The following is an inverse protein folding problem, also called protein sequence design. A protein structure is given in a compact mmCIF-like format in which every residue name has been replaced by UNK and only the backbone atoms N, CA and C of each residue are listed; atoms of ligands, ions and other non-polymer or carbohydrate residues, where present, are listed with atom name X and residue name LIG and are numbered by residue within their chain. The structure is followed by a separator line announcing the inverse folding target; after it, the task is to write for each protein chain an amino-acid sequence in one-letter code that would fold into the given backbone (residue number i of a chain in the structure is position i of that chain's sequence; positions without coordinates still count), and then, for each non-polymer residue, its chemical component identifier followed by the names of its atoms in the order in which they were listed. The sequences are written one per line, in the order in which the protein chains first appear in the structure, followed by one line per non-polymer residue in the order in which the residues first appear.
data_IF_276003370818
#
_entry.id   IF_276003370818
#
_cell.length_a   1.000
_cell.length_b   1.000
_cell.length_c   1.000
_cell.angle_alpha   90.00
_cell.angle_beta   90.00
_cell.angle_gamma   90.00
#
_symmetry.space_group_name_H-M   'P 1'
#
loop_
_entity.id
_entity.type
_entity.pdbx_description
1 polymer ?
#
# COMPACT_ATOMS: atom_id res chain seq x y z
N UNK A 1 5.57 19.61 7.96
CA UNK A 1 4.85 18.09 7.35
C UNK A 1 6.01 17.21 8.18
N UNK A 2 4.65 16.66 9.20
CA UNK A 2 5.26 16.03 10.30
C UNK A 2 4.41 14.69 10.73
N UNK A 3 4.70 13.92 11.30
CA UNK A 3 3.86 12.62 11.72
C UNK A 3 3.17 13.15 12.43
N UNK A 4 1.81 13.52 12.51
CA UNK A 4 0.84 14.36 13.48
C UNK A 4 0.68 13.53 14.44
N UNK A 5 0.85 12.81 15.24
CA UNK A 5 0.85 12.29 16.26
C UNK A 5 2.24 11.58 16.50
N UNK A 6 2.77 11.31 18.03
CA UNK A 6 3.51 9.57 17.99
C UNK A 6 3.07 8.43 18.00
N UNK A 7 1.65 8.56 17.64
CA UNK A 7 1.32 7.01 18.05
C UNK A 7 1.19 6.88 16.55
N UNK A 8 1.31 8.31 15.47
CA UNK A 8 1.48 8.23 14.09
C UNK A 8 2.26 7.83 13.48
N UNK A 9 3.77 8.46 14.00
CA UNK A 9 4.97 8.25 13.96
C UNK A 9 5.58 6.78 14.37
N UNK A 10 4.68 6.10 15.25
CA UNK A 10 5.35 4.51 15.43
C UNK A 10 4.45 3.85 14.70
N UNK A 11 3.02 3.56 14.52
CA UNK A 11 2.65 3.30 13.16
C UNK A 11 3.48 3.21 11.76
N UNK A 12 3.86 4.25 11.50
CA UNK A 12 4.93 4.57 10.27
C UNK A 12 5.97 3.64 10.02
N UNK A 13 6.64 3.88 11.41
CA UNK A 13 7.80 3.04 11.69
C UNK A 13 7.69 1.59 11.88
N UNK A 14 6.70 0.95 12.16
CA UNK A 14 6.18 -0.48 12.42
C UNK A 14 6.06 -0.56 11.06
N UNK A 15 5.22 -0.21 10.47
CA UNK A 15 4.85 -0.46 9.11
C UNK A 15 5.67 -0.37 8.39
N UNK A 16 6.98 0.13 8.32
CA UNK A 16 7.89 0.40 6.44
C UNK A 16 9.00 -0.50 7.24
N UNK A 17 8.83 -0.93 8.88
CA UNK A 17 9.89 -2.39 9.35
C UNK A 17 9.33 -3.53 8.62
N UNK A 18 7.77 -3.65 9.12
CA UNK A 18 7.29 -4.92 7.98
C UNK A 18 7.33 -4.66 6.94
N UNK A 19 6.91 -3.68 6.34
CA UNK A 19 7.58 -3.72 4.62
C UNK A 19 8.80 -4.54 4.30
N UNK A 20 10.05 -3.59 5.15
CA UNK A 20 11.09 -4.31 4.49
C UNK A 20 11.63 -5.66 5.09
N UNK A 21 10.82 -5.93 6.18
CA UNK A 21 10.71 -7.86 6.53
C UNK A 21 10.27 -8.52 5.36
N UNK A 22 9.21 -8.33 4.99
CA UNK A 22 8.61 -8.66 3.80
C UNK A 22 9.15 -8.91 2.80
N UNK A 23 10.01 -7.45 2.26
CA UNK A 23 10.30 -7.25 0.98
C UNK A 23 12.02 -8.57 1.10
N UNK A 24 12.30 -8.88 2.16
CA UNK A 24 13.32 -9.45 2.87
C UNK A 24 13.18 -11.03 2.35
N UNK A 25 11.79 -11.37 3.01
CA UNK A 25 11.57 -12.69 2.88
C UNK A 25 11.19 -12.91 1.27
N UNK A 26 10.32 -12.28 0.86
CA UNK A 26 10.56 -12.48 -1.04
C UNK A 26 11.69 -12.22 -1.46
N UNK A 27 13.27 -11.86 -1.24
CA UNK A 27 13.98 -12.05 -2.05
C UNK A 27 14.49 -13.37 -1.19
N UNK A 28 14.69 -14.07 0.29
CA UNK A 28 14.91 -14.82 0.71
C UNK A 28 14.36 -16.57 -0.27
N UNK A 29 13.08 -16.31 -0.70
CA UNK A 29 11.92 -17.41 -0.87
C UNK A 29 12.75 -17.52 -2.93
N UNK A 30 12.85 -16.03 -3.46
CA UNK A 30 13.26 -16.42 -4.76
C UNK A 30 15.03 -16.78 -4.64
N UNK A 31 15.86 -16.61 -3.46
CA UNK A 31 17.43 -17.22 -3.54
C UNK A 31 17.36 -18.32 -3.82
N UNK A 32 16.55 -19.17 -2.42
CA UNK A 32 15.97 -20.46 -2.36
C UNK A 32 15.70 -21.01 -3.45
N UNK A 33 14.89 -20.54 -4.39
CA UNK A 33 14.34 -21.47 -5.37
C UNK A 33 14.62 -21.56 -6.85
N UNK A 34 15.33 -20.35 -6.96
CA UNK A 34 16.25 -20.36 -8.38
C UNK A 34 17.31 -21.09 -8.28
N UNK A 35 17.84 -21.55 -9.52
CA UNK A 35 19.08 -22.11 -9.61
C UNK A 35 20.23 -21.46 -9.08
N UNK A 36 19.85 -20.14 -9.43
CA UNK A 36 21.30 -19.09 -9.21
C UNK A 36 21.23 -17.82 -8.78
N UNK A 37 21.97 -16.79 -8.44
CA UNK A 37 21.55 -15.94 -7.60
C UNK A 37 21.03 -14.48 -8.60
N UNK A 38 22.10 -14.62 -10.06
CA UNK A 38 21.51 -13.87 -10.94
C UNK A 38 20.34 -14.10 -11.38
N UNK A 39 19.88 -15.34 -11.66
CA UNK A 39 18.14 -15.50 -12.17
C UNK A 39 17.92 -15.40 -10.63
N UNK A 40 17.89 -15.30 -9.74
CA UNK A 40 17.00 -14.83 -8.45
C UNK A 40 16.88 -13.30 -8.73
N UNK A 41 17.75 -12.80 -9.04
CA UNK A 41 17.98 -11.36 -9.51
C UNK A 41 17.10 -10.99 -10.65
N UNK A 42 17.17 -11.54 -11.19
CA UNK A 42 15.88 -11.38 -12.36
C UNK A 42 14.68 -11.41 -12.45
N UNK A 43 14.13 -12.39 -11.55
CA UNK A 43 13.00 -12.68 -11.16
C UNK A 43 12.32 -12.02 -10.27
N UNK A 44 13.54 -11.45 -9.14
CA UNK A 44 13.01 -10.63 -8.45
C UNK A 44 12.61 -9.03 -8.73
N UNK A 45 13.71 -8.66 -10.44
CA UNK A 45 13.49 -7.53 -10.30
C UNK A 45 11.74 -7.53 -11.26
N UNK A 46 11.63 -8.53 -12.29
CA UNK A 46 10.38 -8.55 -12.98
C UNK A 46 9.21 -8.61 -11.79
N UNK A 47 8.80 -9.46 -11.15
CA UNK A 47 8.19 -9.45 -9.88
C UNK A 47 7.86 -8.18 -9.06
N UNK A 48 9.16 -7.76 -8.90
CA UNK A 48 8.82 -6.43 -8.02
C UNK A 48 8.26 -5.54 -8.68
N UNK A 49 8.75 -5.08 -10.22
CA UNK A 49 7.77 -4.30 -11.24
C UNK A 49 6.19 -4.76 -11.48
N UNK A 50 5.83 -5.78 -11.20
CA UNK A 50 4.75 -6.07 -11.62
C UNK A 50 3.94 -6.27 -10.18
N UNK A 51 4.58 -6.08 -9.14
CA UNK A 51 3.93 -5.88 -7.98
C UNK A 51 4.03 -3.75 -7.57
N UNK A 52 4.62 -3.03 -8.15
CA UNK A 52 5.05 -2.02 -8.72
C UNK A 52 3.88 -1.48 -8.97
N UNK A 53 3.08 -2.11 -10.27
CA UNK A 53 2.35 -1.26 -11.26
C UNK A 53 0.70 -1.77 -10.89
N UNK A 54 0.96 -2.81 -10.19
CA UNK A 54 -0.49 -3.34 -9.30
C UNK A 54 -0.68 -2.80 -7.36
N UNK A 55 0.17 -1.55 -7.25
CA UNK A 55 0.59 -1.10 -5.87
C UNK A 55 -1.09 -0.67 -6.06
N UNK A 56 -1.30 -0.05 -6.61
CA UNK A 56 -2.82 0.93 -6.48
C UNK A 56 -2.54 2.18 -6.71
N UNK A 57 -0.98 2.93 -6.99
CA UNK A 57 -0.70 4.40 -7.17
C UNK A 57 -0.64 4.83 -8.38
N UNK A 58 -0.05 3.66 -9.39
CA UNK A 58 -0.15 4.55 -10.98
C UNK A 58 0.16 2.91 -11.76
N UNK A 59 -0.80 2.76 -12.09
CA UNK A 59 -2.30 3.15 -11.91
C UNK A 59 -2.47 3.29 -10.90
N UNK A 60 -3.55 4.43 -10.10
CA UNK A 60 -5.04 3.99 -8.76
C UNK A 60 -5.52 3.27 -9.09
N UNK A 61 -5.55 2.70 -7.82
CA UNK A 61 -6.38 1.22 -7.80
C UNK A 61 -7.91 1.57 -8.14
N UNK A 62 -8.59 2.56 -8.13
CA UNK A 62 -9.80 3.01 -9.11
C UNK A 62 -9.76 2.46 -10.45
N UNK A 63 -8.98 3.09 -11.47
CA UNK A 63 -8.54 2.58 -12.13
C UNK A 63 -8.17 1.20 -13.06
N UNK A 64 -7.74 0.41 -12.26
CA UNK A 64 -7.12 -0.68 -12.31
C UNK A 64 -8.51 -2.01 -12.94
N UNK A 65 -8.34 -2.44 -14.32
CA UNK A 65 -9.80 -3.07 -14.75
C UNK A 65 -9.93 -4.10 -14.51
N UNK A 66 -11.45 -4.25 -14.13
CA UNK A 66 -11.94 -5.56 -13.34
C UNK A 66 -11.25 -7.14 -13.53
N UNK A 67 -10.19 -7.74 -14.37
CA UNK A 67 -9.57 -8.71 -15.14
C UNK A 67 -8.60 -8.64 -14.34
N UNK A 68 -8.03 -7.94 -13.67
CA UNK A 68 -6.23 -7.49 -13.86
C UNK A 68 -6.75 -7.10 -11.75
N UNK A 69 -7.50 -7.04 -11.24
CA UNK A 69 -8.02 -6.71 -9.87
C UNK A 69 -7.53 -7.97 -9.06
N UNK A 70 -7.53 -8.82 -9.50
CA UNK A 70 -7.06 -10.18 -8.57
C UNK A 70 -5.28 -9.90 -8.28
N UNK A 71 -4.39 -8.90 -9.25
CA UNK A 71 -3.29 -8.78 -9.37
C UNK A 71 -3.01 -7.70 -8.49
N UNK A 72 -3.67 -6.52 -8.27
CA UNK A 72 -3.90 -5.91 -7.04
C UNK A 72 -4.52 -6.60 -5.95
N UNK A 73 -5.32 -7.45 -5.90
CA UNK A 73 -5.51 -8.21 -4.16
C UNK A 73 -3.94 -8.97 -4.29
N UNK A 74 -3.40 -9.59 -4.85
CA UNK A 74 -2.24 -10.55 -4.59
C UNK A 74 -0.85 -9.76 -4.40
N UNK A 75 -0.90 -8.43 -4.59
CA UNK A 75 0.34 -7.62 -4.56
C UNK A 75 0.62 -7.45 -2.95
N UNK A 76 1.64 -7.50 -2.18
CA UNK A 76 1.60 -7.13 -0.94
C UNK A 76 2.03 -6.24 -0.59
N UNK A 77 3.05 -5.10 -1.16
CA UNK A 77 2.76 -3.90 -1.64
C UNK A 77 1.98 -2.88 -1.27
N UNK A 78 0.92 -3.17 -2.23
CA UNK A 78 -0.22 -2.60 -1.95
C UNK A 78 -0.82 -1.97 -0.36
N UNK A 79 -0.75 -3.18 0.68
CA UNK A 79 -1.21 -2.93 1.73
C UNK A 79 -0.29 -2.10 2.33
N UNK A 80 0.99 -2.15 2.36
CA UNK A 80 2.19 -1.15 3.08
C UNK A 80 1.63 0.17 2.70
N UNK A 81 1.49 0.31 1.57
CA UNK A 81 1.77 1.83 0.67
C UNK A 81 -0.08 2.49 1.34
N UNK A 82 -1.24 1.39 1.07
CA UNK A 82 -2.52 1.90 2.28
C UNK A 82 -2.00 2.74 3.25
N UNK A 83 -1.48 1.22 4.30
CA UNK A 83 -1.34 1.69 5.74
C UNK A 83 -0.46 3.43 5.17
N UNK A 84 1.16 3.51 5.44
CA UNK A 84 1.18 4.42 4.74
C UNK A 84 0.45 6.22 4.37
N UNK A 85 -0.21 5.82 3.22
CA UNK A 85 -0.75 7.04 2.50
C UNK A 85 -2.46 6.92 3.96
N UNK A 86 -2.82 6.01 4.47
CA UNK A 86 -4.19 6.53 4.97
C UNK A 86 -3.59 6.69 6.16
N UNK A 87 -2.53 6.91 7.07
CA UNK A 87 -2.62 7.12 8.39
C UNK A 87 -1.86 8.68 8.32
N UNK A 88 -1.37 8.99 7.30
CA UNK A 88 -0.94 10.45 7.10
C UNK A 88 -1.71 11.14 6.16
N UNK A 89 -2.45 11.01 5.85
CA UNK A 89 -3.70 11.39 4.62
C UNK A 89 -5.52 11.26 4.72
N UNK A 90 -5.13 10.21 5.73
CA UNK A 90 -6.67 9.55 5.62
C UNK A 90 -7.49 9.82 7.13
N UNK A 91 -6.84 10.39 8.02
CA UNK A 91 -7.29 10.50 9.40
C UNK A 91 -8.00 11.77 9.47
N UNK A 92 -9.35 11.66 9.72
CA UNK A 92 -10.69 13.10 9.74
C UNK A 92 -11.40 12.56 10.33
N UNK A 93 -11.09 12.87 12.03
CA UNK A 93 -12.83 12.45 12.66
C UNK A 93 -13.96 12.99 12.11
N UNK A 94 -13.89 13.70 12.34
CA UNK A 94 -15.27 14.89 11.30
C UNK A 94 -15.62 15.39 10.22
N UNK A 95 -15.55 15.06 9.03
CA UNK A 95 -15.50 15.59 7.71
C UNK A 95 -16.43 16.83 7.28
N UNK A 96 -15.52 17.89 6.63
CA UNK A 96 -15.92 19.29 6.38
C UNK A 96 -17.37 18.85 4.98
N UNK A 97 -18.69 19.41 5.31
CA UNK A 97 -19.12 19.61 4.93
C UNK A 97 -19.47 20.35 3.60
N UNK A 98 -19.56 20.06 2.04
CA UNK A 98 -19.12 20.66 1.11
C UNK A 98 -20.98 21.63 1.24
N UNK A 99 -20.83 22.85 1.01
CA UNK A 99 -21.56 24.37 1.11
C UNK A 99 -22.09 24.85 -0.53
N UNK A 100 -23.12 23.98 -0.71
CA UNK A 100 -23.41 24.45 -2.96
C UNK A 100 -23.45 25.40 -3.12
N UNK A 101 -24.37 26.32 -1.44
CA UNK A 101 -24.53 27.77 -1.92
C UNK A 101 -23.35 28.58 -1.68
N UNK A 102 -22.33 28.09 -0.97
CA UNK A 102 -21.18 29.79 -1.32
C UNK A 102 -20.09 28.72 -2.12
N UNK A 103 -19.91 27.19 -2.38
CA UNK A 103 -19.18 26.63 -2.91
C UNK A 103 -17.93 26.27 -2.54
N UNK A 104 -18.07 26.74 -0.59
CA UNK A 104 -17.04 25.94 -0.15
C UNK A 104 -17.05 25.40 0.91
N UNK A 105 -16.18 24.62 1.52
CA UNK A 105 -16.33 23.68 2.68
C UNK A 105 -16.44 24.44 3.47
N UNK A 106 -17.33 24.05 4.55
CA UNK A 106 -17.79 24.48 6.07
C UNK A 106 -17.11 23.58 7.11
N UNK A 107 -16.48 23.88 8.46
CA UNK A 107 -16.63 23.09 9.12
C UNK A 107 -15.01 22.31 9.04
N UNK A 108 -14.05 22.99 8.01
CA UNK A 108 -12.66 22.52 7.52
C UNK A 108 -11.58 22.61 9.02
N UNK A 109 -11.56 20.80 9.57
CA UNK A 109 -10.88 21.03 10.58
C UNK A 109 -8.76 21.29 9.82
N UNK A 110 -8.08 21.24 11.15
CA UNK A 110 -6.40 21.50 10.54
C UNK A 110 -5.92 20.59 10.09
N UNK A 111 -6.18 19.43 10.36
CA UNK A 111 -5.53 18.10 10.05
C UNK A 111 -5.66 18.33 8.58
N UNK A 112 -4.38 17.70 8.01
CA UNK A 112 -4.40 17.34 6.74
C UNK A 112 -5.30 16.59 5.63
N UNK A 113 -5.87 15.17 5.95
CA UNK A 113 -7.08 14.82 6.15
C UNK A 113 -8.62 15.43 5.16
N UNK A 114 -8.34 16.57 6.28
CA UNK A 114 -9.71 17.43 6.64
C UNK A 114 -9.51 18.52 5.91
N UNK A 115 -8.46 18.66 4.55
CA UNK A 115 -8.56 19.91 3.79
C UNK A 115 -9.17 19.60 2.52
N UNK A 116 -9.87 20.47 1.89
CA UNK A 116 -10.22 20.47 0.59
C UNK A 116 -8.89 20.36 -0.49
N UNK A 117 -9.15 19.45 -1.32
CA UNK A 117 -7.91 19.54 -2.46
C UNK A 117 -8.26 20.41 -3.51
N UNK A 118 -6.54 21.19 -3.40
CA UNK A 118 -6.61 22.03 -4.44
C UNK A 118 -6.54 22.01 -5.50
N UNK A 119 -6.57 22.64 -6.46
CA UNK A 119 -5.85 22.86 -8.09
C UNK A 119 -6.60 20.88 -8.73
N UNK A 120 -7.61 20.32 -8.54
CA UNK A 120 -8.35 19.53 -8.74
C UNK A 120 -8.70 19.89 -10.42
N UNK A 121 -8.91 19.24 -11.72
CA UNK A 121 -9.04 18.85 -12.70
C UNK A 121 -10.82 18.74 -12.50
N UNK A 122 -11.26 19.41 -13.78
CA UNK A 122 -12.74 19.64 -13.69
C UNK A 122 -13.54 18.15 -13.44
N UNK A 123 -12.52 17.22 -13.93
CA UNK A 123 -12.91 15.57 -14.36
C UNK A 123 -12.96 15.06 -12.51
N UNK A 124 -12.62 16.45 -11.76
CA UNK A 124 -12.83 15.65 -10.11
C UNK A 124 -13.60 16.58 -9.44
N UNK A 125 -14.77 15.97 -8.88
CA UNK A 125 -15.51 17.27 -8.38
C UNK A 125 -14.77 17.68 -6.72
N UNK A 126 -15.50 18.62 -6.02
CA UNK A 126 -15.07 19.16 -5.07
C UNK A 126 -15.34 17.80 -4.08
N UNK A 127 -13.81 17.52 -3.43
CA UNK A 127 -13.33 16.42 -3.08
C UNK A 127 -12.32 17.06 -1.69
N UNK A 128 -12.10 16.14 -0.26
CA UNK A 128 -11.33 17.00 0.78
C UNK A 128 -9.55 15.46 0.09
N UNK A 129 -8.48 15.71 0.85
CA UNK A 129 -7.65 15.05 1.06
C UNK A 129 -8.04 13.55 0.93
N UNK A 130 -8.52 13.01 2.47
CA UNK A 130 -9.25 11.96 2.82
C UNK A 130 -10.25 11.34 1.54
N UNK A 131 -10.94 12.05 1.10
CA UNK A 131 -12.11 12.18 -0.48
C UNK A 131 -11.10 11.28 -1.40
N UNK A 132 -10.09 12.22 -2.06
CA UNK A 132 -9.64 11.70 -2.78
C UNK A 132 -8.27 10.42 -2.74
N UNK A 133 -7.93 10.29 -1.87
CA UNK A 133 -7.01 9.30 -1.40
C UNK A 133 -7.81 7.93 -1.80
N UNK A 134 -9.42 7.83 -0.85
CA UNK A 134 -10.41 6.98 -0.69
C UNK A 134 -11.28 6.70 -2.35
N UNK A 135 -11.54 7.28 -2.77
CA UNK A 135 -11.83 7.64 -4.18
C UNK A 135 -10.99 6.90 -5.37
N UNK A 136 -9.77 7.63 -5.30
CA UNK A 136 -8.93 7.42 -6.63
C UNK A 136 -8.02 6.42 -6.33
N UNK A 137 -7.64 6.19 -4.98
CA UNK A 137 -6.27 4.80 -5.00
C UNK A 137 -6.40 3.92 -4.15
N UNK A 138 -7.79 3.93 -3.62
CA UNK A 138 -8.37 3.20 -2.85
C UNK A 138 -7.39 2.61 -1.63
N UNK A 139 -6.99 3.82 -0.66
CA UNK A 139 -6.35 3.84 0.78
C UNK A 139 -7.41 4.04 1.70
N UNK A 140 -7.91 3.70 2.08
CA UNK A 140 -8.54 4.37 3.78
C UNK A 140 -8.17 4.43 5.13
N UNK A 141 -8.71 5.07 5.66
CA UNK A 141 -7.95 5.12 7.15
C UNK A 141 -8.79 3.70 8.09
N UNK A 142 -10.18 3.46 7.73
CA UNK A 142 -10.37 2.82 8.38
C UNK A 142 -10.35 1.10 7.65
N UNK A 143 -9.51 0.66 7.23
CA UNK A 143 -8.93 -0.08 6.79
C UNK A 143 -7.50 -0.36 7.22
N UNK A 144 -7.18 0.52 7.85
CA UNK A 144 -5.53 0.52 8.55
C UNK A 144 -5.22 -0.91 8.64
N UNK A 145 -5.95 -1.22 10.09
CA UNK A 145 -6.05 -2.77 10.71
C UNK A 145 -6.29 -4.08 9.92
N UNK A 146 -6.81 -3.84 9.14
CA UNK A 146 -6.99 -5.17 7.84
C UNK A 146 -6.21 -5.11 7.16
N UNK A 147 -5.71 -4.05 6.41
CA UNK A 147 -4.42 -3.84 6.16
C UNK A 147 -2.98 -4.32 6.49
N UNK A 148 -2.68 -4.03 7.85
CA UNK A 148 -2.14 -4.60 8.55
C UNK A 148 -1.80 -6.51 8.77
N UNK A 149 -2.90 -6.42 9.00
CA UNK A 149 -3.33 -8.26 9.07
C UNK A 149 -2.86 -8.69 7.78
N UNK A 150 -3.17 -8.29 6.50
CA UNK A 150 -2.71 -8.98 5.12
C UNK A 150 -0.95 -8.93 5.01
N UNK A 151 -0.24 -7.62 5.98
CA UNK A 151 0.98 -7.72 5.69
C UNK A 151 1.48 -8.77 6.44
N UNK A 152 0.57 -8.83 7.21
CA UNK A 152 1.87 -10.41 8.58
C UNK A 152 1.09 -11.72 7.55
N UNK A 153 0.27 -11.86 7.28
CA UNK A 153 0.06 -13.16 6.09
C UNK A 153 0.59 -13.06 5.10
N UNK A 154 1.20 -12.03 4.76
CA UNK A 154 2.27 -12.58 3.25
C UNK A 154 3.78 -12.46 4.03
N UNK A 155 3.93 -12.21 4.82
CA UNK A 155 5.26 -12.35 5.49
C UNK A 155 4.89 -13.97 5.99
N UNK A 156 4.26 -14.19 6.72
CA UNK A 156 4.05 -15.61 6.79
C UNK A 156 3.90 -16.88 6.18
N UNK A 157 3.69 -16.22 4.80
CA UNK A 157 3.22 -17.28 3.51
C UNK A 157 5.09 -17.00 2.94
N UNK A 158 5.40 -15.68 2.78
CA UNK A 158 6.72 -15.71 1.60
C UNK A 158 8.26 -16.08 2.76
N UNK A 159 8.06 -16.58 4.47
CA UNK A 159 8.69 -17.13 5.43
C UNK A 159 8.36 -18.73 5.00
N UNK A 160 7.18 -19.44 4.89
CA UNK A 160 6.69 -20.33 4.91
C UNK A 160 7.33 -21.33 3.54
N UNK A 161 6.83 -20.39 2.55
CA UNK A 161 7.69 -21.01 1.04
C UNK A 161 8.71 -20.76 1.27
N UNK A 162 9.93 -20.03 1.74
CA UNK A 162 11.03 -20.00 1.70
C UNK A 162 11.42 -20.89 2.32
N UNK A 163 11.18 -21.54 3.33
CA UNK A 163 11.51 -22.49 4.13
C UNK A 163 11.24 -24.43 3.51
N UNK A 164 10.36 -24.09 2.90
CA UNK A 164 9.58 -25.34 2.14
C UNK A 164 10.92 -25.30 0.62
N UNK A 165 11.16 -23.87 -0.24
CA UNK A 165 12.19 -23.90 -0.73
C UNK A 165 13.50 -24.17 -0.11
N UNK A 166 13.74 -24.44 0.63
CA UNK A 166 15.33 -24.70 1.49
C UNK A 166 14.95 -26.01 1.34
N UNK A 167 14.25 -26.65 2.31
CA UNK A 167 13.99 -28.18 2.13
C UNK A 167 13.41 -29.04 1.48
N UNK A 168 13.22 -28.18 0.25
CA UNK A 168 13.06 -29.25 -0.87
C UNK A 168 13.19 -29.62 -2.37
N UNK A 169 13.97 -27.56 -2.47
CA UNK A 169 14.78 -28.11 -3.44
C UNK A 169 16.35 -27.74 -3.37
N UNK A 170 16.80 -28.42 -4.04
CA UNK A 170 18.43 -28.51 -4.26
C UNK A 170 19.28 -28.04 -5.56
N UNK A 171 20.04 -27.64 -6.09
CA UNK A 171 20.37 -26.33 -6.97
C UNK A 171 21.75 -27.27 -6.85
N UNK A 172 22.53 -28.27 -5.50
CA UNK A 172 23.71 -28.65 -5.67
C UNK A 172 23.69 -30.39 -6.34
N UNK A 173 22.73 -30.93 -6.53
CA UNK A 173 22.95 -32.69 -6.81
C UNK A 173 23.14 -32.46 -8.47
N UNK A 174 23.96 -31.53 -8.67
CA UNK A 174 24.12 -32.07 -10.55
C UNK A 174 25.47 -31.97 -10.82
#
# INVERSE_FOLDING_TARGET
MGVGSFGTAVLYWINVSLFVLMQTYLGQLFIYAMPSVEVAAIVGVLINAIFLLFAGFNPPAGSIPDGYKWLYHITPQRYSLSILVSILFGNCPEDPTYDKATQTFINVRSELACQPLQNTPLSIGHTTVKGYIGDVFNMKYDEVWSNFGCVFIFIFVFRFLSLLALRYINHQKR
#
